data_IF_689692239349
#
_entry.id   IF_689692239349
#
_cell.length_a   1.000
_cell.length_b   1.000
_cell.length_c   1.000
_cell.angle_alpha   90.00
_cell.angle_beta   90.00
_cell.angle_gamma   90.00
#
_symmetry.space_group_name_H-M   'P 1'
#
loop_
_entity.id
_entity.type
_entity.pdbx_description
1 polymer ?
#
# COMPACT_ATOMS: atom_id res chain seq x y z
N UNK A 1 10.90 -2.65 22.73
CA UNK A 1 10.04 -3.65 21.19
C UNK A 1 10.22 -3.48 20.13
N UNK A 2 10.52 -4.10 19.07
CA UNK A 2 10.63 -3.95 17.66
C UNK A 2 9.75 -4.49 17.04
N UNK A 3 8.84 -3.55 16.91
CA UNK A 3 7.07 -4.16 16.34
C UNK A 3 7.87 -3.99 14.98
N UNK A 4 7.48 -5.82 14.16
CA UNK A 4 7.87 -5.89 12.78
C UNK A 4 7.37 -4.87 11.73
N UNK A 5 7.56 -4.52 10.84
CA UNK A 5 6.57 -3.87 9.82
C UNK A 5 5.21 -4.27 8.95
N UNK A 6 5.56 -5.79 9.01
CA UNK A 6 4.63 -6.53 8.88
C UNK A 6 3.64 -6.64 10.03
N UNK A 7 3.46 -6.14 11.21
CA UNK A 7 2.66 -6.36 12.53
C UNK A 7 1.76 -5.07 12.53
N UNK A 8 2.46 -3.64 11.73
CA UNK A 8 1.37 -2.59 11.44
C UNK A 8 0.50 -2.51 10.40
N UNK A 9 0.94 -3.62 9.26
CA UNK A 9 0.02 -3.55 7.96
C UNK A 9 -1.03 -4.79 7.89
N UNK A 10 -2.17 -4.38 9.00
CA UNK A 10 -2.99 -5.50 9.32
C UNK A 10 -4.39 -5.32 8.07
N UNK A 11 -4.09 -4.63 7.13
CA UNK A 11 -4.97 -4.70 5.73
C UNK A 11 -4.62 -5.26 4.40
N UNK A 12 -5.67 -5.92 3.74
CA UNK A 12 -4.73 -7.04 2.67
C UNK A 12 -5.47 -6.87 1.49
N UNK A 13 -4.93 -6.07 0.31
CA UNK A 13 -5.91 -5.65 -1.08
C UNK A 13 -5.03 -6.49 -1.88
N UNK A 14 -5.68 -7.38 -2.25
CA UNK A 14 -5.40 -8.31 -3.83
C UNK A 14 -5.61 -7.80 -4.88
N UNK A 15 -4.63 -7.74 -5.55
CA UNK A 15 -4.66 -6.96 -7.61
C UNK A 15 -4.46 -8.13 -8.28
N UNK A 16 -5.45 -8.90 -9.53
CA UNK A 16 -5.38 -9.77 -10.23
C UNK A 16 -4.05 -9.42 -11.25
N UNK A 17 -3.20 -10.35 -11.82
CA UNK A 17 -2.93 -10.08 -12.60
C UNK A 17 -3.18 -9.16 -14.39
N UNK A 18 -2.93 -7.94 -14.95
CA UNK A 18 -3.19 -7.35 -15.41
C UNK A 18 -4.13 -6.52 -15.08
N UNK A 19 -4.79 -6.24 -14.00
CA UNK A 19 -5.36 -5.23 -13.10
C UNK A 19 -4.73 -3.86 -12.80
N UNK A 20 -4.66 -2.83 -12.05
CA UNK A 20 -3.91 -1.91 -11.77
C UNK A 20 -4.30 -1.47 -10.49
N UNK A 21 -3.34 -0.88 -9.44
CA UNK A 21 -3.93 -0.59 -8.46
C UNK A 21 -3.40 1.08 -8.14
N UNK A 22 -4.87 2.14 -8.06
CA UNK A 22 -4.35 3.66 -7.83
C UNK A 22 -4.90 3.76 -6.81
N UNK A 23 -4.13 4.76 -5.98
CA UNK A 23 -4.40 5.06 -4.51
C UNK A 23 -4.44 6.51 -4.75
N UNK A 24 -5.79 6.91 -3.86
CA UNK A 24 -5.92 8.29 -4.29
C UNK A 24 -4.86 9.12 -3.54
N UNK A 25 -4.08 10.31 -4.05
CA UNK A 25 -3.15 10.52 -2.96
C UNK A 25 -3.25 12.10 -2.32
N UNK A 26 -4.51 12.87 -2.37
CA UNK A 26 -4.55 14.22 -2.42
C UNK A 26 -4.38 14.33 -0.80
N UNK A 27 -3.38 13.90 -0.09
CA UNK A 27 -3.17 14.35 1.39
C UNK A 27 -1.52 14.68 1.38
N UNK A 28 -0.89 14.75 0.11
CA UNK A 28 0.24 15.25 0.21
C UNK A 28 0.47 16.11 -0.76
N UNK A 29 1.46 17.14 -0.88
CA UNK A 29 1.75 18.06 -1.98
C UNK A 29 2.99 17.47 -3.08
N UNK A 30 3.74 17.17 -2.66
CA UNK A 30 5.13 16.19 -3.30
C UNK A 30 4.94 14.57 -2.87
N UNK A 31 5.56 14.13 -4.21
CA UNK A 31 6.23 12.77 -3.92
C UNK A 31 7.42 12.50 -3.63
N UNK A 32 8.12 13.58 -2.96
CA UNK A 32 9.15 13.69 -2.08
C UNK A 32 9.27 13.19 -0.98
N UNK A 33 7.83 13.49 -0.32
CA UNK A 33 7.32 13.25 1.05
C UNK A 33 6.73 11.95 1.06
N UNK A 34 7.33 10.65 -0.10
CA UNK A 34 6.64 9.53 0.27
C UNK A 34 8.37 9.07 0.12
N UNK A 35 8.85 8.10 0.88
CA UNK A 35 9.60 6.99 1.48
C UNK A 35 9.75 6.26 1.29
N UNK A 36 10.21 5.57 -0.02
CA UNK A 36 10.14 4.17 -0.82
C UNK A 36 11.51 3.24 -0.43
N UNK A 37 11.12 2.50 0.41
CA UNK A 37 12.16 1.27 0.22
C UNK A 37 11.94 -0.05 -0.50
N UNK A 38 13.60 0.31 -1.22
CA UNK A 38 13.07 -1.44 -2.01
C UNK A 38 13.95 -2.53 -0.79
N UNK A 39 13.75 -3.65 -1.00
CA UNK A 39 13.70 -4.74 0.53
C UNK A 39 14.19 -6.21 -0.55
N UNK A 40 13.22 -6.51 -1.66
CA UNK A 40 13.95 -6.99 -2.72
C UNK A 40 13.60 -7.04 -3.46
N UNK A 41 14.21 -7.49 -5.37
CA UNK A 41 13.91 -7.25 -6.55
C UNK A 41 14.73 -8.46 -7.37
N UNK A 42 14.30 -9.48 -7.27
CA UNK A 42 14.78 -10.95 -8.33
C UNK A 42 13.41 -10.95 -9.34
N UNK A 43 14.44 -11.70 -10.51
CA UNK A 43 13.20 -11.32 -11.69
C UNK A 43 11.97 -11.90 -11.70
N UNK A 44 11.44 -12.46 -10.65
CA UNK A 44 9.82 -13.07 -10.20
C UNK A 44 9.41 -12.15 -9.36
N UNK A 45 10.32 -11.48 -8.62
CA UNK A 45 9.47 -11.13 -6.85
C UNK A 45 9.70 -9.50 -6.89
N UNK A 46 8.88 -8.76 -6.28
CA UNK A 46 9.19 -7.26 -6.27
C UNK A 46 8.60 -7.22 -4.45
N UNK A 47 9.26 -6.58 -3.65
CA UNK A 47 9.37 -6.47 -2.42
C UNK A 47 9.61 -4.80 -1.90
N UNK A 48 8.40 -4.01 -1.59
CA UNK A 48 8.56 -2.43 -1.25
C UNK A 48 7.77 -1.86 -0.12
N UNK A 49 8.19 -1.06 0.55
CA UNK A 49 7.46 -0.32 1.49
C UNK A 49 7.66 0.86 1.30
N UNK A 50 6.55 1.55 1.09
CA UNK A 50 6.06 3.00 1.28
C UNK A 50 6.00 3.71 2.31
N UNK A 51 6.16 4.34 2.91
CA UNK A 51 5.77 5.12 4.02
C UNK A 51 5.87 6.74 3.56
N UNK A 52 4.25 7.35 3.87
CA UNK A 52 3.64 8.76 3.27
C UNK A 52 3.52 9.36 4.50
N UNK A 53 3.43 10.55 4.67
CA UNK A 53 3.17 11.45 5.82
C UNK A 53 1.24 10.63 6.52
N UNK A 54 0.94 11.24 7.35
CA UNK A 54 -0.39 10.78 8.18
C UNK A 54 -0.09 9.60 8.61
N UNK A 55 1.31 9.01 8.91
CA UNK A 55 1.53 7.58 9.11
C UNK A 55 0.92 6.44 8.72
N UNK A 56 0.49 6.91 7.45
CA UNK A 56 0.13 5.85 6.28
C UNK A 56 1.40 5.52 5.91
N UNK A 57 1.19 3.90 5.56
CA UNK A 57 2.53 2.70 5.45
C UNK A 57 1.74 1.57 4.60
N UNK A 58 2.48 1.20 3.20
CA UNK A 58 2.00 0.92 2.28
C UNK A 58 3.20 -0.20 1.91
N UNK A 59 2.78 -1.54 2.30
CA UNK A 59 3.81 -3.18 1.77
C UNK A 59 3.16 -3.58 0.76
N UNK A 60 4.13 -3.68 -0.61
CA UNK A 60 3.68 -3.92 -1.26
C UNK A 60 4.43 -5.84 -2.04
N UNK A 61 3.77 -6.57 -2.02
CA UNK A 61 4.43 -7.75 -2.33
C UNK A 61 3.36 -8.15 -3.96
N UNK A 62 4.89 -8.25 -4.96
CA UNK A 62 3.91 -8.69 -6.04
C UNK A 62 4.91 -9.89 -6.71
N UNK A 63 4.39 -10.57 -7.74
CA UNK A 63 5.05 -11.85 -8.36
C UNK A 63 3.97 -12.17 -9.53
N UNK A 64 4.23 -13.27 -10.18
CA UNK A 64 3.66 -13.23 -11.66
C UNK A 64 1.98 -13.62 -11.76
N UNK A 65 1.53 -13.88 -10.30
CA UNK A 65 0.09 -14.40 -9.75
C UNK A 65 -0.66 -13.25 -8.68
N UNK A 66 0.19 -12.09 -8.91
CA UNK A 66 -0.18 -10.67 -8.89
C UNK A 66 0.26 -10.16 -7.94
N UNK A 67 -0.38 -9.17 -7.52
CA UNK A 67 0.05 -7.86 -6.62
C UNK A 67 -0.80 -7.75 -4.97
N UNK A 68 0.00 -8.25 -4.01
CA UNK A 68 -0.69 -7.85 -2.60
C UNK A 68 -0.56 -6.42 -2.12
N UNK A 69 -1.09 -5.76 -1.70
CA UNK A 69 -1.22 -4.57 -1.20
C UNK A 69 -1.32 -4.36 0.75
N UNK A 70 -0.32 -4.38 1.44
CA UNK A 70 -0.68 -4.50 3.02
C UNK A 70 -0.68 -3.11 3.56
N UNK A 71 -1.61 -2.63 4.11
CA UNK A 71 -1.84 -1.39 4.72
C UNK A 71 -1.88 -1.29 5.77
N UNK A 72 -1.35 -0.21 6.87
CA UNK A 72 -1.90 0.11 8.31
C UNK A 72 -3.45 0.83 8.31
N UNK A 73 -3.35 0.92 6.99
CA UNK A 73 -5.43 1.60 7.49
C UNK A 73 -6.11 1.15 6.14
N UNK A 74 -7.71 0.68 6.91
CA UNK A 74 -8.17 -0.33 5.50
C UNK A 74 -8.18 0.42 4.10
N UNK A 75 -8.38 0.47 3.24
CA UNK A 75 -8.91 0.98 1.71
C UNK A 75 -10.01 0.26 1.27
N UNK A 76 -10.29 1.17 0.81
CA UNK A 76 -12.05 1.19 0.14
C UNK A 76 -12.35 1.62 -1.08
N UNK A 77 -12.86 0.75 -2.34
CA UNK A 77 -13.56 1.60 -3.34
C UNK A 77 -14.92 1.80 -3.17
N UNK A 78 -15.31 2.83 -3.63
CA UNK A 78 -16.74 4.16 -3.70
C UNK A 78 -17.12 3.28 -5.52
N UNK A 79 -18.30 3.27 -5.02
CA UNK A 79 -19.25 2.34 -6.63
C UNK A 79 -18.76 3.77 -7.43
N UNK A 80 -18.41 3.03 -8.34
CA UNK A 80 -18.17 4.18 -9.27
C UNK A 80 -16.38 4.48 -9.66
N UNK A 81 -15.78 4.46 -8.88
CA UNK A 81 -14.42 4.49 -8.82
C UNK A 81 -13.70 3.78 -9.67
N UNK A 82 -12.66 4.10 -10.11
CA UNK A 82 -11.58 3.53 -10.44
C UNK A 82 -10.25 3.49 -9.36
N UNK A 83 -10.20 4.12 -8.42
CA UNK A 83 -8.82 4.48 -7.21
C UNK A 83 -9.49 4.21 -6.12
N UNK A 84 -8.66 3.13 -5.27
CA UNK A 84 -8.75 2.79 -3.37
C UNK A 84 -8.55 4.28 -2.94
N UNK A 85 -9.71 4.50 -2.07
CA UNK A 85 -8.88 5.51 -0.97
C UNK A 85 -9.03 4.86 0.40
N UNK A 86 -8.03 5.54 1.60
CA UNK A 86 -8.20 5.41 2.57
C UNK A 86 -8.69 5.72 3.85
N UNK A 87 -9.26 4.59 4.74
CA UNK A 87 -10.13 5.05 5.36
C UNK A 87 -9.76 5.33 6.64
N UNK A 88 -9.44 6.66 7.00
CA UNK A 88 -8.88 6.97 8.14
C UNK A 88 -9.65 7.06 9.61
N UNK A 89 -10.53 6.72 9.35
CA UNK A 89 -11.67 6.72 10.79
C UNK A 89 -11.56 5.57 11.41
N UNK A 90 -10.61 4.15 10.46
CA UNK A 90 -10.44 2.85 11.00
C UNK A 90 -10.03 2.89 12.45
N UNK A 91 -9.45 4.20 12.72
CA UNK A 91 -8.66 4.08 14.16
C UNK A 91 -9.45 4.46 15.53
N UNK A 92 -10.39 4.22 15.34
CA UNK A 92 -11.43 3.82 16.98
C UNK A 92 -11.29 2.47 17.52
#
# INVERSE_FOLDING_TARGET
MTQSILTICRYETTIAPGAYFHLKTDWFESDQEIKTIIIDQDHVFSKLLSLYPNEFVMYLEQDPNGSIYRTNFPLFIQEGNDYYEVDWQAMV
#
